data_IF_239371161986
#
_entry.id   IF_239371161986
#
_cell.length_a   1.000
_cell.length_b   1.000
_cell.length_c   1.000
_cell.angle_alpha   90.00
_cell.angle_beta   90.00
_cell.angle_gamma   90.00
#
_symmetry.space_group_name_H-M   'P 1'
#
loop_
_entity.id
_entity.type
_entity.pdbx_description
1 polymer ?
#
# COMPACT_ATOMS: atom_id res chain seq x y z
N UNK A 1 2.07 -14.61 -10.67
CA UNK A 1 2.68 -15.43 -10.26
C UNK A 1 4.20 -15.02 -9.10
N UNK A 2 5.00 -14.60 -10.22
CA UNK A 2 6.16 -13.93 -9.82
C UNK A 2 6.17 -13.37 -8.60
N UNK A 3 5.77 -12.01 -8.57
CA UNK A 3 5.54 -11.06 -7.33
C UNK A 3 5.38 -11.63 -5.96
N UNK A 4 4.47 -12.78 -6.02
CA UNK A 4 4.34 -13.39 -4.57
C UNK A 4 5.72 -13.86 -4.25
N UNK A 5 6.35 -14.99 -5.16
CA UNK A 5 7.48 -15.96 -4.93
C UNK A 5 8.74 -14.82 -4.47
N UNK A 6 8.66 -13.92 -5.30
CA UNK A 6 9.68 -12.75 -5.16
C UNK A 6 9.77 -11.77 -4.00
N UNK A 7 8.45 -11.32 -3.57
CA UNK A 7 8.28 -10.85 -2.52
C UNK A 7 8.55 -11.81 -1.02
N UNK A 8 7.97 -13.10 -1.07
CA UNK A 8 7.82 -14.35 -0.01
C UNK A 8 9.50 -14.20 0.52
N UNK A 9 10.16 -14.54 -0.74
CA UNK A 9 11.99 -14.95 -0.59
C UNK A 9 12.77 -13.39 -0.02
N UNK A 10 12.16 -12.02 -0.71
CA UNK A 10 12.72 -10.80 -0.05
C UNK A 10 12.67 -11.03 0.99
N UNK A 11 11.02 -11.24 1.80
CA UNK A 11 10.97 -10.90 2.85
C UNK A 11 11.47 -11.94 3.76
N UNK A 12 11.59 -13.41 3.55
CA UNK A 12 12.23 -14.39 4.26
C UNK A 12 10.56 -14.92 5.63
N UNK A 13 11.52 -14.77 6.49
CA UNK A 13 10.78 -14.41 7.90
C UNK A 13 10.63 -13.38 8.54
N UNK A 14 8.94 -12.77 8.17
CA UNK A 14 8.34 -11.97 8.92
C UNK A 14 8.43 -11.25 9.75
N UNK A 15 8.83 -12.26 11.63
CA UNK A 15 9.46 -11.94 12.33
C UNK A 15 10.51 -10.91 12.86
N UNK A 16 11.34 -10.55 11.41
CA UNK A 16 11.93 -10.05 11.84
C UNK A 16 11.80 -8.61 11.45
N UNK A 17 10.58 -8.16 10.94
CA UNK A 17 10.26 -6.76 11.14
C UNK A 17 8.98 -6.61 12.37
N UNK A 18 9.56 -5.52 12.99
CA UNK A 18 8.71 -5.70 14.43
C UNK A 18 7.80 -4.50 13.94
N UNK A 19 7.49 -3.93 12.79
CA UNK A 19 6.76 -3.66 12.36
C UNK A 19 6.18 -3.09 10.70
N UNK A 20 5.41 -3.54 9.98
CA UNK A 20 4.92 -2.59 8.93
C UNK A 20 5.45 -1.87 8.52
N UNK A 21 5.92 -0.45 8.96
CA UNK A 21 6.73 0.37 8.61
C UNK A 21 8.73 -0.05 8.53
N UNK A 22 8.60 -1.00 9.26
CA UNK A 22 10.12 -1.64 9.19
C UNK A 22 10.40 -2.41 7.52
N UNK A 23 9.06 -2.64 7.51
CA UNK A 23 9.10 -3.94 6.13
C UNK A 23 8.79 -2.25 4.98
N UNK A 24 8.01 -1.43 5.25
CA UNK A 24 8.22 -0.90 4.28
C UNK A 24 9.50 0.09 3.78
N UNK A 25 10.13 0.16 4.45
CA UNK A 25 11.43 1.12 5.02
C UNK A 25 12.41 0.31 3.72
N UNK A 26 12.73 -1.53 4.40
CA UNK A 26 13.75 -2.54 3.92
C UNK A 26 13.43 -2.13 2.32
N UNK A 27 11.69 -2.27 2.10
CA UNK A 27 11.26 -2.06 0.36
C UNK A 27 11.84 -1.11 -0.26
N UNK A 28 12.15 -0.04 0.72
CA UNK A 28 12.52 1.06 0.27
C UNK A 28 11.26 2.29 -0.93
N UNK A 29 10.02 1.70 0.02
CA UNK A 29 8.52 2.32 0.08
C UNK A 29 8.50 3.66 0.48
N UNK A 30 9.37 4.21 1.55
CA UNK A 30 8.62 5.31 2.17
C UNK A 30 9.36 6.06 2.06
N UNK A 31 8.13 7.35 1.67
CA UNK A 31 8.64 9.14 1.16
C UNK A 31 10.09 9.07 1.89
N UNK A 32 10.96 9.67 0.99
CA UNK A 32 12.36 10.41 1.70
C UNK A 32 11.73 11.58 2.79
N UNK A 33 12.08 11.78 3.92
CA UNK A 33 11.68 13.08 4.72
C UNK A 33 13.11 13.74 4.83
N UNK A 34 13.16 15.12 4.41
CA UNK A 34 14.46 15.94 4.01
C UNK A 34 14.03 17.36 5.23
N UNK A 35 14.23 17.10 6.30
CA UNK A 35 14.02 17.73 7.77
C UNK A 35 15.62 18.84 7.73
N UNK A 36 15.87 20.04 7.08
CA UNK A 36 17.09 20.52 7.65
C UNK A 36 16.61 22.24 8.01
N UNK A 37 16.68 22.09 9.27
CA UNK A 37 16.23 22.93 10.52
C UNK A 37 15.28 22.71 11.32
N UNK A 38 15.11 23.93 12.26
CA UNK A 38 13.95 23.76 12.86
C UNK A 38 12.16 23.75 12.44
N UNK A 39 12.41 23.45 10.98
CA UNK A 39 11.17 23.15 10.17
C UNK A 39 10.70 22.29 10.00
N UNK A 40 9.03 22.38 9.55
CA UNK A 40 8.44 21.04 9.59
C UNK A 40 9.24 20.43 8.27
N UNK A 41 8.91 18.69 8.73
CA UNK A 41 9.78 17.88 7.90
C UNK A 41 8.97 17.78 6.53
N UNK A 42 9.39 17.95 5.45
CA UNK A 42 9.18 17.73 4.37
C UNK A 42 9.38 16.29 3.77
N UNK A 43 8.42 15.92 2.72
CA UNK A 43 8.11 14.69 2.37
C UNK A 43 8.40 14.28 0.71
N UNK A 44 9.34 13.84 0.47
CA UNK A 44 9.49 14.22 -1.11
C UNK A 44 9.85 12.69 -1.69
N UNK A 45 10.46 12.51 -2.93
CA UNK A 45 10.08 11.57 -3.24
C UNK A 45 10.53 9.98 -2.93
N UNK A 46 10.17 8.70 -2.82
CA UNK A 46 10.36 7.29 -1.97
C UNK A 46 11.82 7.19 -1.83
N UNK A 47 12.59 7.11 -0.84
CA UNK A 47 14.13 6.80 -0.55
C UNK A 47 14.77 6.22 -1.32
N UNK A 48 14.14 4.96 -1.98
CA UNK A 48 14.79 4.21 -2.87
C UNK A 48 15.65 3.47 -2.03
N UNK A 49 16.09 3.36 -0.84
CA UNK A 49 17.59 3.09 0.05
C UNK A 49 16.53 1.29 0.10
N UNK A 50 17.14 0.50 0.01
CA UNK A 50 16.32 -1.18 -0.08
C UNK A 50 16.21 -1.50 -1.31
N UNK A 51 15.75 -3.08 -1.42
CA UNK A 51 15.71 -4.34 -2.25
C UNK A 51 14.60 -3.42 -3.67
N UNK A 52 15.67 -2.75 -4.66
CA UNK A 52 14.64 -1.98 -5.65
C UNK A 52 14.25 -3.08 -6.28
N UNK A 53 14.54 -4.78 -6.48
CA UNK A 53 14.04 -5.71 -7.36
C UNK A 53 12.48 -5.56 -6.64
N UNK A 54 12.38 -6.01 -5.42
CA UNK A 54 11.05 -6.44 -4.91
C UNK A 54 10.14 -4.94 -4.54
N UNK A 55 10.29 -4.32 -4.53
CA UNK A 55 9.92 -2.93 -4.99
C UNK A 55 9.30 -2.75 -6.68
N UNK A 56 10.05 -2.64 -7.36
CA UNK A 56 9.91 -3.34 -8.52
C UNK A 56 8.52 -4.06 -8.53
N UNK A 57 8.46 -5.26 -8.54
CA UNK A 57 7.64 -6.29 -8.42
C UNK A 57 6.45 -5.91 -7.22
N UNK A 58 6.39 -5.25 -6.62
CA UNK A 58 5.05 -4.68 -5.67
C UNK A 58 4.59 -3.35 -6.45
N UNK A 59 5.53 -2.66 -7.59
CA UNK A 59 5.04 -1.88 -7.77
C UNK A 59 3.42 -2.27 -9.14
N UNK A 60 4.23 -3.36 -9.99
CA UNK A 60 3.54 -4.19 -10.71
C UNK A 60 2.36 -4.68 -10.43
N UNK A 61 2.50 -4.99 -8.97
CA UNK A 61 1.32 -5.65 -8.20
C UNK A 61 0.42 -4.66 -7.98
N UNK A 62 0.65 -3.68 -7.43
CA UNK A 62 -0.13 -1.97 -7.54
C UNK A 62 -0.54 -1.94 -8.71
N UNK A 63 0.30 -2.08 -10.18
CA UNK A 63 -0.48 -1.63 -11.69
C UNK A 63 -2.06 -2.78 -11.76
N UNK A 64 -1.56 -3.77 -11.36
CA UNK A 64 -2.71 -5.47 -11.56
C UNK A 64 -3.87 -4.98 -10.87
N UNK A 65 -3.52 -5.03 -9.48
CA UNK A 65 -4.46 -4.51 -8.46
C UNK A 65 -5.04 -2.99 -8.67
N UNK A 66 -4.60 -2.08 -9.23
CA UNK A 66 -5.76 -1.43 -9.86
C UNK A 66 -7.07 -1.31 -10.63
N UNK A 67 -6.42 -2.46 -12.08
CA UNK A 67 -7.39 -3.23 -12.64
C UNK A 67 -8.58 -4.16 -12.15
N UNK A 68 -8.23 -5.02 -10.88
CA UNK A 68 -8.93 -5.39 -10.10
C UNK A 68 -9.89 -5.33 -9.56
N UNK A 69 -11.66 -5.99 -9.33
CA UNK A 69 -12.31 -5.04 -8.78
C UNK A 69 -11.72 -5.28 -7.25
N UNK A 70 -12.20 -4.34 -6.50
CA UNK A 70 -11.84 -4.37 -4.67
C UNK A 70 -11.31 -2.99 -3.82
N UNK A 71 -11.09 -3.13 -2.57
CA UNK A 71 -10.82 -2.11 -1.91
C UNK A 71 -9.58 -0.80 -2.76
N UNK A 72 -8.47 -2.10 -3.24
CA UNK A 72 -7.14 -1.50 -3.36
C UNK A 72 -7.17 -0.63 -4.90
N UNK A 73 -8.52 -1.11 -5.93
CA UNK A 73 -8.76 -0.41 -6.92
C UNK A 73 -9.68 1.02 -6.47
N UNK A 74 -10.02 1.21 -5.82
CA UNK A 74 -11.06 2.77 -4.78
C UNK A 74 -10.01 3.60 -4.58
N UNK A 75 -9.45 2.72 -3.48
CA UNK A 75 -7.67 3.46 -3.01
C UNK A 75 -6.77 3.90 -4.31
N UNK A 76 -6.26 2.98 -5.38
CA UNK A 76 -5.80 3.74 -6.42
C UNK A 76 -6.13 4.43 -7.30
N UNK A 77 -7.57 4.72 -7.60
CA UNK A 77 -8.63 5.64 -8.57
C UNK A 77 -8.70 7.05 -7.19
N UNK A 78 -8.33 7.19 -6.00
CA UNK A 78 -8.92 8.21 -5.36
C UNK A 78 -7.65 8.78 -4.95
N UNK A 79 -6.31 8.46 -5.07
CA UNK A 79 -5.05 8.92 -4.98
C UNK A 79 -4.65 9.56 -6.56
N UNK A 80 -4.63 8.57 -7.37
CA UNK A 80 -4.21 9.26 -9.03
C UNK A 80 -5.10 10.41 -9.57
N UNK A 81 -6.24 10.43 -8.70
CA UNK A 81 -7.10 11.88 -9.32
C UNK A 81 -6.52 12.81 -8.66
N UNK A 82 -5.67 13.17 -7.26
CA UNK A 82 -5.26 14.24 -6.78
C UNK A 82 -3.87 14.03 -7.04
N UNK A 83 -2.92 13.13 -7.22
CA UNK A 83 -1.96 13.20 -7.08
C UNK A 83 -0.67 12.62 -8.45
N UNK A 84 -1.87 11.73 -10.03
CA UNK A 84 -1.68 11.20 -10.65
C UNK A 84 -1.05 9.76 -10.44
N UNK A 85 -1.19 8.78 -11.70
CA UNK A 85 -1.10 7.39 -11.74
C UNK A 85 0.13 6.66 -11.17
N UNK A 86 1.16 7.51 -11.61
CA UNK A 86 2.82 6.62 -11.13
C UNK A 86 3.15 7.29 -9.48
N UNK A 87 2.28 8.07 -8.92
CA UNK A 87 2.00 8.34 -7.28
C UNK A 87 1.54 7.20 -6.31
N UNK A 88 -0.07 7.05 -7.22
CA UNK A 88 -0.92 6.09 -7.08
C UNK A 88 -0.45 4.89 -6.65
N UNK A 89 0.65 4.37 -7.63
CA UNK A 89 0.92 3.14 -8.49
C UNK A 89 2.29 3.19 -6.68
N UNK A 90 3.13 3.95 -6.55
CA UNK A 90 4.13 3.51 -5.22
C UNK A 90 3.00 4.21 -4.12
N UNK A 91 1.80 4.55 -3.79
CA UNK A 91 1.43 4.53 -2.50
C UNK A 91 0.39 3.26 -2.72
N UNK A 92 0.21 2.65 -3.19
CA UNK A 92 -0.69 0.78 -3.24
C UNK A 92 0.55 0.26 -3.33
N UNK A 93 1.53 0.34 -4.13
CA UNK A 93 1.90 -0.81 -3.52
C UNK A 93 2.81 -0.83 -2.00
N UNK A 94 2.85 0.73 -1.76
CA UNK A 94 2.99 0.58 0.07
C UNK A 94 2.06 0.00 1.27
N UNK A 95 0.98 0.53 0.13
CA UNK A 95 -0.37 -0.17 0.94
C UNK A 95 -0.30 -1.76 0.90
N UNK A 96 0.15 -2.38 -0.30
CA UNK A 96 0.49 -3.62 -0.12
C UNK A 96 0.99 -4.43 0.67
N UNK A 97 2.61 -4.02 1.03
CA UNK A 97 3.20 -4.06 1.68
C UNK A 97 2.85 -4.53 3.07
N UNK A 98 2.35 -3.27 3.58
CA UNK A 98 1.31 -3.06 4.93
C UNK A 98 0.60 -4.16 4.89
N UNK A 99 -0.38 -4.55 4.35
CA UNK A 99 -1.41 -5.93 3.80
C UNK A 99 -0.54 -6.92 3.97
N UNK A 100 0.76 -7.08 3.45
CA UNK A 100 1.25 -8.51 3.31
C UNK A 100 2.10 -8.52 5.03
N UNK A 101 2.35 -7.56 5.55
CA UNK A 101 3.02 -7.68 7.03
C UNK A 101 1.88 -8.14 7.83
N UNK A 102 0.58 -7.52 7.54
CA UNK A 102 -0.23 -7.69 8.62
C UNK A 102 -1.12 -9.51 8.41
N UNK A 103 -1.35 -10.13 7.59
CA UNK A 103 -1.51 -11.04 6.95
C UNK A 103 -0.40 -12.09 7.24
N UNK A 104 0.58 -11.88 6.73
CA UNK A 104 1.96 -12.73 7.37
C UNK A 104 1.66 -13.33 8.63
N UNK A 105 1.95 -12.07 9.38
CA UNK A 105 1.90 -12.04 10.97
C UNK A 105 0.95 -12.65 11.95
N UNK A 106 -0.34 -12.30 11.58
CA UNK A 106 -1.15 -12.88 11.50
C UNK A 106 -1.87 -14.18 11.25
N UNK A 107 -1.44 -15.15 10.53
CA UNK A 107 -1.24 -15.89 9.67
C UNK A 107 -2.90 -15.85 9.34
N UNK A 108 -3.31 -14.66 8.50
CA UNK A 108 -4.92 -14.21 8.07
C UNK A 108 -4.60 -14.29 6.59
N UNK A 109 -5.79 -14.89 5.90
CA UNK A 109 -5.84 -14.67 4.29
C UNK A 109 -6.37 -13.30 4.18
N UNK A 110 -6.14 -12.38 2.87
CA UNK A 110 -6.64 -11.78 2.83
C UNK A 110 -8.45 -11.57 2.14
N UNK A 111 -9.24 -10.59 3.02
CA UNK A 111 -10.20 -10.78 3.21
C UNK A 111 -11.31 -10.67 1.87
N UNK A 112 -10.73 -10.02 0.83
CA UNK A 112 -11.59 -9.37 -0.19
C UNK A 112 -10.63 -10.49 -1.54
N UNK A 113 -10.39 -12.04 -0.89
CA UNK A 113 -9.60 -12.70 -1.81
C UNK A 113 -10.72 -13.39 -2.53
N UNK A 114 -10.48 -13.67 -3.92
CA UNK A 114 -11.45 -14.54 -5.00
C UNK A 114 -11.48 -15.99 -4.54
N UNK A 115 -11.83 -16.51 -3.88
CA UNK A 115 -11.34 -18.05 -3.70
C UNK A 115 -11.19 -18.93 -4.77
N UNK A 116 -12.05 -19.02 -5.89
CA UNK A 116 -11.69 -19.84 -7.16
C UNK A 116 -10.51 -19.50 -7.83
N UNK A 117 -10.18 -17.99 -7.97
CA UNK A 117 -9.10 -17.44 -8.84
C UNK A 117 -7.42 -17.98 -7.90
N UNK A 118 -8.11 -17.70 -6.70
CA UNK A 118 -6.69 -18.11 -5.61
C UNK A 118 -6.42 -19.65 -5.44
N UNK A 119 -7.31 -20.43 -5.70
CA UNK A 119 -7.62 -21.85 -5.73
C UNK A 119 -6.50 -22.00 -7.20
N UNK A 120 -6.84 -21.52 -8.46
CA UNK A 120 -6.58 -22.01 -9.54
C UNK A 120 -5.33 -21.28 -9.57
N UNK A 121 -4.77 -20.05 -9.09
CA UNK A 121 -3.43 -19.40 -9.05
C UNK A 121 -2.43 -20.22 -8.13
N UNK A 122 -3.02 -21.01 -6.64
CA UNK A 122 -2.24 -21.81 -6.35
C UNK A 122 -2.17 -23.38 -6.96
N UNK A 123 -3.23 -23.78 -7.72
CA UNK A 123 -2.90 -24.83 -8.65
C UNK A 123 -2.45 -24.68 -9.48
N UNK A 124 -1.84 -23.37 -10.08
CA UNK A 124 -0.57 -23.34 -11.22
C UNK A 124 0.69 -23.05 -10.67
N UNK A 125 0.96 -22.61 -9.43
CA UNK A 125 2.01 -22.78 -8.67
C UNK A 125 2.60 -24.26 -8.62
N UNK A 126 1.52 -25.07 -7.77
CA UNK A 126 1.67 -26.85 -7.27
C UNK A 126 2.25 -27.12 -8.90
N UNK A 127 1.89 -27.15 -9.65
CA UNK A 127 2.29 -27.79 -11.31
C UNK A 127 3.60 -27.21 -11.41
N UNK A 128 4.02 -26.25 -11.48
CA UNK A 128 5.59 -25.82 -12.04
C UNK A 128 6.17 -25.75 -10.16
N UNK A 129 5.90 -26.47 -9.48
CA UNK A 129 6.59 -26.97 -8.71
C UNK A 129 6.62 -28.74 -8.16
N UNK A 130 6.17 -29.29 -10.01
CA UNK A 130 6.03 -30.37 -10.14
C UNK A 130 5.08 -31.64 -9.04
N UNK A 131 4.60 -30.56 -8.67
CA UNK A 131 3.23 -31.65 -8.01
C UNK A 131 2.36 -32.21 -9.18
N UNK A 132 1.77 -33.64 -9.30
CA UNK A 132 1.46 -34.37 -9.95
C UNK A 132 -0.12 -34.13 -10.90
N UNK A 133 -0.40 -33.87 -11.89
CA UNK A 133 -1.82 -33.73 -12.65
C UNK A 133 -2.85 -34.50 -11.40
N UNK A 134 -3.43 -34.40 -11.07
CA UNK A 134 -4.63 -34.87 -10.94
C UNK A 134 -5.84 -34.70 -12.20
N UNK A 135 -6.26 -36.18 -12.09
CA UNK A 135 -7.52 -36.56 -13.06
C UNK A 135 -8.45 -37.22 -12.65
N UNK A 136 -9.60 -36.72 -13.18
CA UNK A 136 -10.91 -36.90 -12.80
C UNK A 136 -11.40 -36.57 -11.75
N UNK A 137 -10.83 -35.30 -10.75
CA UNK A 137 -11.22 -34.70 -9.49
C UNK A 137 -11.66 -33.27 -10.18
N UNK A 138 -12.95 -32.62 -9.83
CA UNK A 138 -13.14 -31.06 -10.32
C UNK A 138 -12.51 -30.50 -8.74
N UNK A 139 -11.24 -29.91 -8.65
CA UNK A 139 -11.30 -29.25 -7.32
C UNK A 139 -11.59 -27.58 -7.14
N UNK A 140 -11.65 -26.78 -6.26
CA UNK A 140 -11.66 -25.38 -6.06
C UNK A 140 -11.13 -24.55 -7.38
N UNK A 141 -9.95 -24.84 -7.44
CA UNK A 141 -9.00 -24.70 -8.87
C UNK A 141 -9.91 -24.47 -10.01
N UNK A 142 -11.26 -25.60 -10.20
CA UNK A 142 -11.75 -25.58 -10.89
C UNK A 142 -13.37 -24.61 -11.61
N UNK A 143 -13.64 -24.18 -10.20
CA UNK A 143 -14.66 -23.63 -9.59
C UNK A 143 -14.64 -22.01 -10.66
N UNK A 144 -13.17 -21.43 -10.56
CA UNK A 144 -13.13 -20.52 -11.88
C UNK A 144 -13.26 -20.79 -13.15
N UNK A 145 -14.00 -21.59 -14.18
CA UNK A 145 -14.28 -21.89 -15.16
C UNK A 145 -15.57 -22.17 -15.53
N UNK A 146 -16.36 -21.90 -13.81
CA UNK A 146 -17.72 -22.00 -13.67
C UNK A 146 -18.14 -20.68 -13.43
N UNK A 147 -18.63 -20.26 -15.13
CA UNK A 147 -19.53 -18.68 -15.08
C UNK A 147 -19.96 -17.78 -13.70
N UNK A 148 -20.84 -18.27 -13.34
CA UNK A 148 -21.48 -18.15 -12.08
C UNK A 148 -21.02 -17.99 -10.95
N UNK A 149 -19.76 -18.73 -10.78
CA UNK A 149 -19.21 -18.55 -9.55
C UNK A 149 -18.34 -17.12 -9.53
N UNK A 150 -17.55 -17.20 -11.10
CA UNK A 150 -16.91 -16.22 -11.04
C UNK A 150 -17.52 -14.26 -10.53
N UNK A 151 -18.73 -14.25 -11.71
CA UNK A 151 -19.32 -13.37 -11.66
C UNK A 151 -20.20 -13.49 -10.04
N UNK A 152 -20.32 -14.04 -9.28
CA UNK A 152 -20.58 -14.08 -7.76
C UNK A 152 -19.55 -13.43 -6.89
N UNK A 153 -18.15 -14.14 -7.30
CA UNK A 153 -17.12 -13.56 -6.64
C UNK A 153 -16.71 -12.11 -6.42
N UNK A 154 -17.12 -11.80 -8.13
CA UNK A 154 -16.79 -10.31 -8.89
C UNK A 154 -17.37 -9.40 -8.15
N UNK A 155 -18.85 -9.70 -8.04
CA UNK A 155 -19.61 -8.60 -7.23
C UNK A 155 -19.26 -8.97 -6.10
N UNK A 156 -19.16 -9.36 -5.28
CA UNK A 156 -18.54 -9.49 -3.67
C UNK A 156 -17.18 -8.74 -3.77
N UNK A 157 -16.78 -8.37 -4.87
CA UNK A 157 -15.22 -7.83 -4.70
C UNK A 157 -15.77 -6.26 -5.20
N UNK A 158 -16.70 -6.12 -6.16
CA UNK A 158 -17.27 -5.08 -6.72
C UNK A 158 -18.09 -4.39 -5.75
N UNK A 159 -19.25 -4.93 -4.89
CA UNK A 159 -19.61 -4.66 -3.24
C UNK A 159 -18.48 -4.23 -1.95
N UNK A 160 -17.28 -4.90 -2.58
CA UNK A 160 -16.63 -4.31 -1.05
C UNK A 160 -15.46 -2.61 -1.84
N UNK A 161 -14.86 -2.85 -3.04
CA UNK A 161 -14.53 -1.66 -3.68
C UNK A 161 -15.88 -0.08 -3.42
N UNK A 162 -16.78 -0.48 -3.24
CA UNK A 162 -18.11 0.05 -3.33
C UNK A 162 -18.57 1.01 -1.76
N UNK A 163 -18.46 -0.48 -1.24
CA UNK A 163 -18.30 0.23 0.74
C UNK A 163 -17.12 0.96 0.85
N UNK A 164 -15.73 0.25 0.31
CA UNK A 164 -14.31 1.00 0.35
C UNK A 164 -14.88 2.61 0.20
N UNK A 165 -15.39 3.20 -0.89
CA UNK A 165 -15.60 4.40 -1.87
C UNK A 165 -16.39 4.78 -0.28
N UNK A 166 -17.51 4.29 -0.11
CA UNK A 166 -18.13 4.95 0.94
C UNK A 166 -17.59 5.28 1.93
N UNK A 167 -16.75 4.63 2.81
CA UNK A 167 -15.88 4.63 3.61
C UNK A 167 -14.84 6.16 3.94
N UNK A 168 -14.54 6.47 2.93
CA UNK A 168 -13.66 6.98 2.27
C UNK A 168 -13.90 8.28 1.67
N UNK A 169 -14.89 8.43 1.35
CA UNK A 169 -16.08 9.83 1.09
C UNK A 169 -16.44 10.32 2.30
N UNK A 170 -15.92 11.78 2.46
CA UNK A 170 -15.92 11.97 3.49
C UNK A 170 -14.52 12.17 4.58
N UNK A 171 -13.94 11.14 4.43
CA UNK A 171 -12.51 11.40 4.78
C UNK A 171 -11.44 12.49 4.57
N UNK A 172 -11.68 13.89 4.76
CA UNK A 172 -10.38 15.11 4.89
C UNK A 172 -9.37 14.48 5.76
N UNK A 173 -8.31 14.34 5.10
CA UNK A 173 -7.37 14.70 6.20
C UNK A 173 -7.21 15.76 7.02
N UNK A 174 -7.48 16.63 7.44
CA UNK A 174 -6.95 17.30 8.82
C UNK A 174 -5.39 17.37 7.68
N UNK A 175 -5.06 18.52 7.87
CA UNK A 175 -3.46 18.22 7.84
C UNK A 175 -3.10 18.84 8.86
N UNK A 176 -1.67 18.39 9.39
CA UNK A 176 -1.18 19.24 10.27
C UNK A 176 -1.21 20.51 10.52
N UNK A 177 -2.44 21.04 11.71
CA UNK A 177 -3.19 22.57 11.53
C UNK A 177 -1.00 23.04 11.94
N UNK A 178 -0.76 24.29 10.79
CA UNK A 178 0.36 24.95 11.11
C UNK A 178 0.18 25.73 12.55
N UNK A 179 1.27 25.69 13.05
CA UNK A 179 1.48 26.19 14.45
C UNK A 179 1.44 27.33 13.92
N UNK A 180 0.84 28.44 14.51
CA UNK A 180 0.48 29.76 14.36
C UNK A 180 1.87 30.81 14.68
N UNK A 181 2.58 30.98 14.18
CA UNK A 181 3.85 31.97 14.11
C UNK A 181 3.48 32.52 15.19
N UNK A 182 3.79 32.00 16.38
CA UNK A 182 3.99 33.62 17.55
C UNK A 182 4.95 34.76 16.71
N UNK A 183 4.18 35.74 16.98
CA UNK A 183 5.06 37.02 16.04
C UNK A 183 5.44 36.95 17.92
N UNK A 184 6.76 36.87 17.63
CA UNK A 184 7.75 37.57 18.67
C UNK A 184 8.02 39.04 18.94
N UNK A 185 7.13 39.36 19.59
CA UNK A 185 7.01 40.93 20.08
C UNK A 185 8.43 41.28 21.13
N UNK A 186 9.01 41.29 20.52
CA UNK A 186 10.87 41.17 21.36
C UNK A 186 11.58 42.18 20.79
N UNK A 187 10.79 42.83 19.41
CA UNK A 187 12.11 43.78 18.58
C UNK A 187 11.56 45.25 18.64
N UNK A 188 10.45 45.52 19.56
CA UNK A 188 9.56 47.39 19.47
C UNK A 188 10.65 47.30 20.86
N UNK A 189 10.80 46.95 22.14
CA UNK A 189 11.31 47.47 23.32
C UNK A 189 13.11 47.87 22.85
N UNK A 190 13.75 47.30 22.13
CA UNK A 190 14.91 47.80 21.49
C UNK A 190 14.95 48.83 20.58
N UNK A 191 13.73 49.34 19.98
CA UNK A 191 14.34 50.74 19.10
C UNK A 191 13.35 52.05 20.33
N UNK A 192 12.79 51.61 21.37
CA UNK A 192 12.32 52.90 22.05
C UNK A 192 13.62 53.68 22.94
N UNK A 193 14.41 52.33 23.91
CA UNK A 193 15.93 52.40 24.52
C UNK A 193 16.73 53.44 23.21
N UNK A 194 16.46 52.66 22.22
CA UNK A 194 17.77 54.08 21.75
C UNK A 194 17.25 55.27 21.35
N UNK A 195 16.21 55.44 21.37
CA UNK A 195 15.65 56.85 21.19
C UNK A 195 15.74 57.50 22.48
N UNK A 196 15.79 57.00 23.56
CA UNK A 196 15.94 57.76 24.67
C UNK A 196 17.66 58.44 25.05
N UNK A 197 18.76 58.02 24.29
CA UNK A 197 20.23 58.37 24.42
C UNK A 197 20.83 59.85 23.53
N UNK A 198 20.08 60.14 22.84
CA UNK A 198 20.15 61.42 22.14
C UNK A 198 20.15 62.58 22.45
#
# INVERSE_FOLDING_TARGET
MIVAVGLAAAIGDVARFPSAEKLVAYLGLNPSVRQSGEGPARHGRIAKQGRGHARGLLVEAAWAAARAPGPLKAFFGRVSSRRGQHVAAVATARKLAVLAWRLLTRGEDYAWVRPALHARKLRSLELRAGRPRLHGQRGAAYDYNIKGIRQQERRAAEAAETAYRKLTDGWIQSGPKKPRARTCAAGEERRSEAARRG
#
